data_IF_926522993896
#
_entry.id   IF_926522993896
#
_cell.length_a   1.000
_cell.length_b   1.000
_cell.length_c   1.000
_cell.angle_alpha   90.00
_cell.angle_beta   90.00
_cell.angle_gamma   90.00
#
_symmetry.space_group_name_H-M   'P 1'
#
loop_
_entity.id
_entity.type
_entity.pdbx_description
1 polymer ?
#
# COMPACT_ATOMS: atom_id res chain seq x y z
N UNK A 1 44.67 -0.82 4.05
CA UNK A 1 45.32 0.45 2.97
C UNK A 1 44.09 0.84 2.47
N UNK A 2 44.08 2.22 3.58
CA UNK A 2 43.28 3.34 3.30
C UNK A 2 43.76 4.28 2.15
N UNK A 3 43.47 3.87 1.26
CA UNK A 3 43.56 5.15 0.10
C UNK A 3 42.77 6.70 0.37
N UNK A 4 43.96 7.56 0.04
CA UNK A 4 42.92 9.25 0.44
C UNK A 4 41.98 9.17 -0.69
N UNK A 5 40.79 9.95 -0.10
CA UNK A 5 39.79 10.59 -1.21
C UNK A 5 40.92 11.66 -2.50
N UNK A 6 41.64 11.91 -2.13
CA UNK A 6 42.56 12.63 -3.08
C UNK A 6 43.38 11.81 -4.22
N UNK A 7 43.90 11.02 -3.51
CA UNK A 7 44.63 9.96 -4.68
C UNK A 7 43.59 9.18 -5.48
N UNK A 8 42.27 9.02 -4.87
CA UNK A 8 41.61 8.68 -5.74
C UNK A 8 40.96 9.51 -6.90
N UNK A 9 40.74 10.70 -6.76
CA UNK A 9 40.35 11.89 -7.81
C UNK A 9 41.92 11.66 -8.70
N UNK A 10 42.66 12.04 -8.03
CA UNK A 10 44.21 12.00 -8.98
C UNK A 10 44.35 11.01 -9.95
N UNK A 11 43.97 9.50 -9.05
CA UNK A 11 43.84 7.95 -10.13
C UNK A 11 42.72 8.63 -11.29
N UNK A 12 41.55 8.95 -10.93
CA UNK A 12 40.50 9.35 -12.22
C UNK A 12 40.80 9.74 -13.19
N UNK A 13 41.53 11.18 -12.79
CA UNK A 13 41.92 11.91 -13.46
C UNK A 13 43.24 11.89 -14.07
N UNK A 14 43.80 11.10 -13.91
CA UNK A 14 44.71 9.98 -14.59
C UNK A 14 44.21 9.21 -16.13
N UNK A 15 42.98 8.10 -15.08
CA UNK A 15 42.32 7.44 -16.04
C UNK A 15 41.55 8.27 -17.19
N UNK A 16 41.31 9.48 -16.52
CA UNK A 16 40.47 10.24 -18.09
C UNK A 16 41.51 10.52 -19.01
N UNK A 17 42.17 11.03 -18.85
CA UNK A 17 43.70 11.35 -19.28
C UNK A 17 44.04 10.14 -20.70
N UNK A 18 43.98 9.21 -20.07
CA UNK A 18 44.38 7.60 -20.77
C UNK A 18 43.39 7.22 -21.75
N UNK A 19 42.08 7.25 -21.07
CA UNK A 19 40.74 6.77 -21.98
C UNK A 19 40.53 7.59 -22.95
N UNK A 20 40.94 9.11 -23.11
CA UNK A 20 40.10 9.88 -23.58
C UNK A 20 38.84 10.33 -23.26
N UNK A 21 38.25 11.57 -23.91
CA UNK A 21 37.11 11.96 -22.93
C UNK A 21 35.85 11.05 -24.01
N UNK A 22 35.20 10.49 -22.76
CA UNK A 22 34.37 9.39 -23.44
C UNK A 22 33.60 10.39 -24.42
N UNK A 23 33.16 9.31 -25.85
CA UNK A 23 32.21 9.96 -26.59
C UNK A 23 30.98 10.55 -26.00
N UNK A 24 30.44 11.85 -26.61
CA UNK A 24 29.04 12.74 -25.87
C UNK A 24 28.13 11.36 -26.09
N UNK A 25 28.13 11.11 -27.29
CA UNK A 25 26.98 9.81 -27.72
C UNK A 25 26.88 8.89 -26.91
N UNK A 26 28.09 8.12 -26.65
CA UNK A 26 28.17 7.09 -25.51
C UNK A 26 27.60 7.62 -24.26
N UNK A 27 28.01 8.50 -23.54
CA UNK A 27 27.69 9.13 -22.44
C UNK A 27 25.61 9.53 -22.42
N UNK A 28 25.76 10.15 -23.98
CA UNK A 28 24.34 10.22 -23.86
C UNK A 28 23.23 8.87 -24.00
N UNK A 29 24.07 7.68 -24.27
CA UNK A 29 22.89 6.82 -24.19
C UNK A 29 23.17 6.08 -23.13
N UNK A 30 23.98 5.69 -22.37
CA UNK A 30 24.19 5.20 -21.26
C UNK A 30 23.58 5.96 -20.48
N UNK A 31 23.59 7.07 -20.10
CA UNK A 31 22.33 8.01 -19.39
C UNK A 31 20.98 7.88 -19.53
N UNK A 32 20.79 7.58 -20.76
CA UNK A 32 18.80 7.20 -21.22
C UNK A 32 19.13 5.81 -20.64
N UNK A 33 19.63 4.89 -20.99
CA UNK A 33 19.69 3.54 -20.82
C UNK A 33 19.24 3.41 -19.12
N UNK A 34 20.30 4.67 -18.32
CA UNK A 34 20.03 4.37 -16.75
C UNK A 34 19.14 4.87 -16.50
N UNK A 35 18.50 5.94 -17.14
CA UNK A 35 17.34 6.13 -16.99
C UNK A 35 16.06 5.60 -17.05
N UNK A 36 16.11 4.44 -18.56
CA UNK A 36 15.10 3.90 -19.08
C UNK A 36 14.90 2.77 -17.25
N UNK A 37 16.27 2.17 -17.18
CA UNK A 37 16.27 0.98 -16.02
C UNK A 37 16.07 1.32 -14.46
N UNK A 38 16.09 3.03 -14.40
CA UNK A 38 15.56 3.27 -13.32
C UNK A 38 13.82 3.77 -13.53
N UNK A 39 13.67 4.23 -13.86
CA UNK A 39 12.06 3.97 -14.38
C UNK A 39 11.66 2.51 -14.08
N UNK A 40 11.62 1.55 -14.93
CA UNK A 40 11.70 0.12 -14.79
C UNK A 40 11.71 -0.08 -13.43
N UNK A 41 12.06 -0.01 -12.83
CA UNK A 41 12.62 -0.56 -11.31
C UNK A 41 11.78 0.58 -10.55
N UNK A 42 11.10 1.42 -10.86
CA UNK A 42 9.97 1.98 -10.18
C UNK A 42 8.58 1.99 -10.63
N UNK A 43 8.59 0.89 -11.67
CA UNK A 43 7.09 0.61 -12.47
C UNK A 43 6.77 -1.01 -11.35
N UNK A 44 7.75 -1.88 -11.15
CA UNK A 44 7.60 -3.42 -10.56
C UNK A 44 7.45 -2.62 -8.97
N UNK A 45 8.33 -1.58 -8.24
CA UNK A 45 8.14 -1.24 -6.74
C UNK A 45 6.64 -1.60 -6.22
N UNK A 46 6.65 -2.23 -5.18
CA UNK A 46 5.35 -2.66 -4.44
C UNK A 46 5.16 -1.34 -4.11
N UNK A 47 3.73 -0.52 -4.01
CA UNK A 47 3.75 0.51 -3.15
C UNK A 47 4.05 0.87 -2.07
N UNK A 48 3.83 1.96 -1.81
CA UNK A 48 3.98 2.35 -0.21
C UNK A 48 3.29 1.90 0.82
N UNK A 49 3.40 0.97 1.75
CA UNK A 49 2.20 0.53 2.76
C UNK A 49 2.10 1.46 4.01
N UNK A 50 1.67 1.92 4.17
CA UNK A 50 1.46 3.00 5.69
C UNK A 50 1.00 2.48 6.42
N UNK A 51 0.34 3.03 7.70
CA UNK A 51 -0.02 2.28 8.74
C UNK A 51 -1.56 2.11 8.68
N UNK A 52 -1.89 2.61 8.19
CA UNK A 52 -3.69 2.67 7.65
C UNK A 52 -3.89 1.54 7.25
N UNK A 53 -2.80 1.31 5.77
CA UNK A 53 -3.24 0.38 4.89
C UNK A 53 -2.85 -0.99 5.24
N UNK A 54 -1.85 -1.08 6.65
CA UNK A 54 -1.10 -2.61 7.34
C UNK A 54 -2.43 -2.76 8.08
N UNK A 55 -2.93 -1.69 8.60
CA UNK A 55 -3.72 -1.73 10.01
C UNK A 55 -5.19 -2.68 8.98
N UNK A 56 -5.90 -2.56 8.02
CA UNK A 56 -6.94 -2.97 6.59
C UNK A 56 -6.48 -4.41 6.38
N UNK A 57 -5.34 -4.31 5.39
CA UNK A 57 -4.65 -5.29 4.80
C UNK A 57 -3.94 -6.50 5.57
N UNK A 58 -3.21 -6.03 6.61
CA UNK A 58 -2.74 -7.28 7.39
C UNK A 58 -3.18 -7.96 8.66
N UNK A 59 -4.75 -8.06 8.71
CA UNK A 59 -5.53 -8.95 9.31
C UNK A 59 -5.57 -10.07 9.25
N UNK A 60 -5.47 -10.91 10.75
CA UNK A 60 -5.52 -12.49 10.00
C UNK A 60 -7.32 -12.57 9.76
N UNK A 61 -7.45 -13.96 8.97
CA UNK A 61 -8.50 -13.90 8.20
C UNK A 61 -10.28 -14.47 9.47
N UNK A 62 -9.81 -14.75 10.19
CA UNK A 62 -10.27 -15.25 11.20
C UNK A 62 -10.91 -13.66 12.22
N UNK A 63 -10.49 -12.64 12.17
CA UNK A 63 -10.37 -11.53 12.36
C UNK A 63 -11.75 -10.74 12.09
N UNK A 64 -12.17 -11.20 10.86
CA UNK A 64 -13.29 -10.67 10.02
C UNK A 64 -14.83 -11.19 10.09
N UNK A 65 -15.03 -12.58 10.69
CA UNK A 65 -15.85 -13.01 10.94
C UNK A 65 -17.16 -12.23 11.66
N UNK A 66 -16.62 -11.83 13.04
CA UNK A 66 -17.97 -10.74 13.47
C UNK A 66 -17.78 -9.20 12.64
N UNK A 67 -16.90 -8.91 11.77
CA UNK A 67 -17.32 -7.80 10.95
C UNK A 67 -18.42 -8.18 10.03
N UNK A 68 -18.33 -9.48 9.40
CA UNK A 68 -18.85 -9.78 8.20
C UNK A 68 -20.37 -9.71 9.06
N UNK A 69 -20.62 -10.47 9.97
CA UNK A 69 -21.82 -10.28 10.89
C UNK A 69 -22.35 -9.30 11.08
N UNK A 70 -21.70 -8.14 11.56
CA UNK A 70 -22.39 -6.66 11.93
C UNK A 70 -22.55 -6.56 10.32
N UNK A 71 -21.86 -6.54 9.40
CA UNK A 71 -22.44 -6.06 7.82
C UNK A 71 -23.48 -6.65 7.38
N UNK A 72 -23.75 -8.45 7.73
CA UNK A 72 -25.24 -8.89 7.18
C UNK A 72 -26.29 -8.13 7.82
N UNK A 73 -26.04 -7.79 9.20
CA UNK A 73 -27.19 -7.35 9.96
C UNK A 73 -27.56 -5.72 9.04
N UNK A 74 -26.61 -5.34 8.91
CA UNK A 74 -26.94 -3.84 7.61
C UNK A 74 -27.02 -4.14 6.74
N UNK A 75 -27.48 -5.42 5.86
CA UNK A 75 -28.18 -6.04 4.81
C UNK A 75 -27.37 -5.91 3.45
N UNK A 76 -25.83 -6.65 4.01
CA UNK A 76 -24.96 -6.97 2.80
C UNK A 76 -24.97 -8.19 2.63
N UNK A 77 -24.58 -9.15 1.44
CA UNK A 77 -25.13 -10.46 1.05
C UNK A 77 -23.53 -10.99 1.27
N UNK A 78 -23.20 -11.75 2.38
CA UNK A 78 -22.11 -12.30 2.45
C UNK A 78 -22.18 -13.58 2.64
N UNK A 79 -21.27 -14.22 2.04
CA UNK A 79 -21.34 -15.70 2.48
C UNK A 79 -20.51 -15.96 3.55
N UNK A 80 -20.74 -17.13 4.25
CA UNK A 80 -20.71 -17.93 5.86
C UNK A 80 -19.10 -19.14 5.26
N UNK A 81 -18.05 -18.40 4.63
CA UNK A 81 -16.50 -18.80 4.40
C UNK A 81 -15.53 -17.80 4.92
N UNK A 82 -14.66 -17.94 5.33
CA UNK A 82 -14.01 -17.21 5.71
C UNK A 82 -13.23 -16.30 4.58
N UNK A 83 -12.85 -16.92 3.94
CA UNK A 83 -12.19 -16.25 2.68
C UNK A 83 -13.59 -14.99 2.11
N UNK A 84 -14.09 -15.38 1.82
CA UNK A 84 -15.20 -14.07 1.72
C UNK A 84 -15.80 -13.21 2.51
N UNK A 85 -15.62 -13.56 3.68
CA UNK A 85 -15.38 -12.23 5.05
C UNK A 85 -14.61 -11.83 4.94
N UNK A 86 -13.05 -12.06 4.73
CA UNK A 86 -12.40 -11.34 4.95
C UNK A 86 -12.43 -10.35 3.40
N UNK A 87 -12.58 -10.58 2.39
CA UNK A 87 -12.61 -9.92 0.75
C UNK A 87 -13.82 -8.82 0.90
N UNK A 88 -14.49 -9.41 1.30
CA UNK A 88 -15.54 -8.46 1.65
C UNK A 88 -15.35 -6.94 2.28
N UNK A 89 -14.39 -7.49 3.61
CA UNK A 89 -14.42 -6.57 5.17
C UNK A 89 -13.40 -5.93 4.31
N UNK A 90 -12.12 -6.27 3.99
CA UNK A 90 -11.18 -5.44 3.36
C UNK A 90 -11.67 -5.02 2.10
N UNK A 91 -12.27 -4.80 1.44
CA UNK A 91 -12.73 -4.39 0.14
C UNK A 91 -13.88 -3.02 0.72
N UNK A 92 -14.72 -3.25 2.12
CA UNK A 92 -15.27 -2.25 3.20
C UNK A 92 -14.67 -1.33 3.19
N UNK A 93 -13.34 -1.99 3.79
CA UNK A 93 -12.89 -0.89 4.82
C UNK A 93 -11.92 -0.06 4.00
N UNK A 94 -11.18 -0.98 2.76
CA UNK A 94 -10.47 0.49 1.73
C UNK A 94 -11.27 1.22 1.29
N UNK A 95 -12.84 0.76 0.74
CA UNK A 95 -13.90 1.86 0.26
C UNK A 95 -13.74 3.27 1.42
N UNK A 96 -13.85 2.80 2.47
CA UNK A 96 -13.81 3.91 3.78
C UNK A 96 -12.75 4.71 3.25
N UNK A 97 -11.10 4.14 3.63
CA UNK A 97 -10.47 4.60 3.70
C UNK A 97 -9.99 5.36 2.39
N UNK A 98 -10.55 5.18 0.84
CA UNK A 98 -9.62 5.52 -0.16
C UNK A 98 -11.40 6.94 -0.50
N UNK A 99 -12.37 7.37 0.54
CA UNK A 99 -13.13 8.18 0.87
C UNK A 99 -12.68 8.96 1.71
N UNK A 100 -12.03 8.47 3.16
CA UNK A 100 -12.11 9.53 4.57
C UNK A 100 -10.76 9.49 4.84
N UNK A 101 -9.56 8.69 3.81
CA UNK A 101 -7.83 9.19 4.20
C UNK A 101 -8.06 8.51 5.85
N UNK A 102 -6.99 9.26 6.66
CA UNK A 102 -7.10 8.74 7.65
C UNK A 102 -7.96 8.69 8.93
N UNK A 103 -9.16 9.40 8.22
CA UNK A 103 -10.62 9.52 9.00
C UNK A 103 -11.50 7.61 9.14
N UNK A 104 -11.16 6.93 8.04
CA UNK A 104 -11.84 5.87 7.87
C UNK A 104 -12.47 5.05 9.08
N UNK A 105 -11.29 4.72 10.03
CA UNK A 105 -11.53 4.38 11.63
C UNK A 105 -12.66 4.78 12.17
N UNK A 106 -12.62 6.02 12.07
CA UNK A 106 -13.80 6.38 12.63
C UNK A 106 -15.41 6.32 11.75
N UNK A 107 -15.26 6.71 10.59
CA UNK A 107 -16.82 6.21 9.99
C UNK A 107 -16.76 4.78 9.70
N UNK A 108 -15.93 3.95 9.74
CA UNK A 108 -16.14 2.90 10.27
C UNK A 108 -16.89 2.23 11.39
N UNK A 109 -16.16 2.48 12.81
CA UNK A 109 -16.90 2.75 13.87
C UNK A 109 -18.90 3.15 13.67
N UNK A 110 -18.87 4.48 12.95
CA UNK A 110 -19.82 5.04 13.31
C UNK A 110 -20.71 4.34 12.41
N UNK A 111 -20.37 4.02 11.30
CA UNK A 111 -21.38 2.98 10.74
C UNK A 111 -21.59 1.51 11.18
N UNK A 112 -20.66 1.06 12.09
CA UNK A 112 -21.02 -0.52 12.55
C UNK A 112 -22.05 0.13 14.07
N UNK A 113 -21.70 0.97 14.08
CA UNK A 113 -22.65 1.73 15.74
C UNK A 113 -24.08 2.16 15.10
N UNK A 114 -24.41 2.65 13.94
CA UNK A 114 -25.55 2.86 13.24
C UNK A 114 -25.95 1.22 12.87
N UNK A 115 -25.33 0.68 12.09
CA UNK A 115 -25.96 -0.88 11.78
C UNK A 115 -26.38 -1.79 13.36
N UNK A 116 -25.72 -1.77 14.40
CA UNK A 116 -25.99 -1.82 15.47
C UNK A 116 -27.52 -1.40 16.58
N UNK A 117 -27.33 0.17 16.51
CA UNK A 117 -28.78 0.71 16.47
C UNK A 117 -29.89 0.25 15.83
N UNK A 118 -29.74 0.17 14.67
CA UNK A 118 -30.86 -0.24 13.55
C UNK A 118 -31.34 -1.44 13.91
N UNK A 119 -30.20 -2.22 14.16
CA UNK A 119 -30.43 -3.71 14.81
C UNK A 119 -31.69 -3.73 15.83
N UNK A 120 -31.09 -3.17 16.94
CA UNK A 120 -31.72 -3.32 18.37
C UNK A 120 -33.52 -2.79 18.00
N UNK A 121 -33.24 -1.58 17.16
CA UNK A 121 -34.89 -1.23 16.89
C UNK A 121 -35.76 -1.85 16.40
N UNK A 122 -35.29 -3.25 15.75
CA UNK A 122 -36.22 -3.83 14.83
C UNK A 122 -36.17 -5.13 16.33
N UNK A 123 -35.27 -5.55 16.73
CA UNK A 123 -36.15 -6.38 17.86
C UNK A 123 -37.06 -6.24 18.90
N UNK A 124 -37.08 -4.92 19.06
CA UNK A 124 -37.95 -4.42 20.47
C UNK A 124 -39.13 -3.85 19.40
N UNK A 125 -39.52 -4.06 18.20
CA UNK A 125 -40.58 -4.23 17.47
C UNK A 125 -41.80 -5.22 17.17
N UNK A 126 -40.89 -6.21 17.34
CA UNK A 126 -41.34 -7.80 16.76
C UNK A 126 -41.95 -8.53 18.38
N UNK A 127 -41.71 -7.99 19.43
CA UNK A 127 -42.58 -8.37 20.59
C UNK A 127 -43.83 -7.46 20.65
#
# INVERSE_FOLDING_TARGET
MNISIQELVAAGHQLSKRLGEPDASVVGQLATQLDVQAALVKEHAIPPMNDDLQAILGRPNFWFAGLAECLRVGGYDIPRKSECEQAVAIHWMLQLYLKHGSNWSNEANNELARIKAAADQQSTKKE
#
